data_IF_626733987729
#
_entry.id   IF_626733987729
#
_cell.length_a   1.000
_cell.length_b   1.000
_cell.length_c   1.000
_cell.angle_alpha   90.00
_cell.angle_beta   90.00
_cell.angle_gamma   90.00
#
_symmetry.space_group_name_H-M   'P 1'
#
loop_
_entity.id
_entity.type
_entity.pdbx_description
1 polymer ?
#
# COMPACT_ATOMS: atom_id res chain seq x y z
N UNK A 1 34.12 7.44 9.52
CA UNK A 1 33.48 6.50 10.46
C UNK A 1 32.06 6.27 10.17
N UNK A 2 31.06 5.02 10.65
CA UNK A 2 29.95 4.48 10.15
C UNK A 2 28.67 4.94 10.80
N UNK A 3 28.05 5.32 10.90
CA UNK A 3 26.83 5.94 11.33
C UNK A 3 25.84 5.19 11.93
N UNK A 4 25.62 4.60 13.09
CA UNK A 4 24.86 3.43 13.41
C UNK A 4 23.59 4.11 13.62
N UNK A 5 22.21 3.42 13.28
CA UNK A 5 21.15 3.86 13.11
C UNK A 5 19.99 2.68 13.88
N UNK A 6 19.01 3.06 14.35
CA UNK A 6 17.70 2.35 15.25
C UNK A 6 16.49 1.66 13.40
N UNK A 7 16.43 0.70 13.48
CA UNK A 7 14.97 0.35 12.94
C UNK A 7 14.02 0.45 13.67
N UNK A 8 12.95 0.02 12.79
CA UNK A 8 11.46 0.17 13.36
C UNK A 8 11.57 -1.08 13.96
N UNK A 9 12.13 -2.56 13.69
CA UNK A 9 12.12 -3.39 15.44
C UNK A 9 13.01 -3.06 15.80
N UNK A 10 13.34 -2.05 16.09
CA UNK A 10 14.87 -1.93 17.24
C UNK A 10 16.05 -2.03 17.36
N UNK A 11 15.73 -3.03 16.40
CA UNK A 11 17.61 -4.11 15.95
C UNK A 11 18.73 -2.62 15.43
N UNK A 12 19.90 -2.23 15.80
CA UNK A 12 21.15 -1.34 15.06
C UNK A 12 21.38 -1.72 13.88
N UNK A 13 22.01 -1.09 13.02
CA UNK A 13 22.66 -1.62 12.06
C UNK A 13 23.83 -0.03 11.54
N UNK A 14 24.47 -0.41 10.84
CA UNK A 14 24.76 0.87 9.78
C UNK A 14 24.20 1.52 9.09
N UNK A 15 24.32 2.98 8.81
CA UNK A 15 23.73 3.44 7.89
C UNK A 15 24.06 3.24 6.52
N UNK A 16 23.19 2.62 5.84
CA UNK A 16 23.19 2.35 4.08
C UNK A 16 22.67 3.15 3.78
N UNK A 17 23.53 4.24 3.21
CA UNK A 17 23.35 5.40 1.61
C UNK A 17 22.70 4.94 0.45
N UNK A 18 23.34 3.76 0.11
CA UNK A 18 22.59 3.42 -1.06
C UNK A 18 21.31 2.84 -0.72
N UNK A 19 20.69 2.30 -0.37
CA UNK A 19 19.67 2.06 0.55
C UNK A 19 18.56 3.38 0.15
N UNK A 20 18.99 4.13 1.29
CA UNK A 20 18.46 5.50 1.26
C UNK A 20 18.25 6.18 -0.68
N UNK A 21 19.22 6.10 -0.79
CA UNK A 21 19.39 6.75 -2.31
C UNK A 21 18.35 5.59 -3.31
N UNK A 22 18.26 4.27 -3.32
CA UNK A 22 17.34 3.73 -3.85
C UNK A 22 15.82 4.34 -3.88
N UNK A 23 15.89 4.39 -2.32
CA UNK A 23 14.67 4.86 -2.22
C UNK A 23 14.15 6.37 -2.65
N UNK A 24 14.62 7.20 -2.22
CA UNK A 24 14.51 9.10 -3.07
C UNK A 24 14.66 8.61 -4.51
N UNK A 25 15.49 7.93 -5.42
CA UNK A 25 15.56 7.67 -6.79
C UNK A 25 14.28 7.01 -7.33
N UNK A 26 13.71 5.61 -6.65
CA UNK A 26 12.41 4.89 -7.13
C UNK A 26 11.27 5.84 -6.44
N UNK A 27 11.22 6.68 -5.42
CA UNK A 27 10.16 7.93 -6.05
C UNK A 27 10.12 9.33 -6.50
N UNK A 28 11.06 9.13 -7.77
CA UNK A 28 11.57 9.99 -9.06
C UNK A 28 11.76 10.86 -8.84
N UNK A 29 12.96 11.19 -7.40
CA UNK A 29 14.11 11.68 -7.53
C UNK A 29 15.05 11.88 -8.42
N UNK A 30 15.78 12.65 -9.14
CA UNK A 30 16.97 12.69 -10.15
C UNK A 30 18.28 12.31 -8.90
N UNK A 31 19.40 11.81 -9.60
CA UNK A 31 20.62 11.39 -8.79
C UNK A 31 21.21 12.77 -8.24
N UNK A 32 21.53 13.88 -8.77
CA UNK A 32 21.21 15.14 -8.59
C UNK A 32 20.98 15.51 -6.61
N UNK A 33 19.59 15.40 -6.96
CA UNK A 33 18.96 15.73 -6.24
C UNK A 33 19.19 14.52 -4.90
N UNK A 34 18.93 13.19 -5.05
CA UNK A 34 19.22 12.53 -4.28
C UNK A 34 19.88 12.31 -3.17
N UNK A 35 21.34 12.66 -4.13
CA UNK A 35 22.49 13.16 -3.19
C UNK A 35 22.60 14.03 -2.12
N UNK A 36 22.01 15.13 -2.92
CA UNK A 36 22.15 16.98 -2.21
C UNK A 36 21.27 16.18 -0.75
N UNK A 37 19.93 15.34 -1.29
CA UNK A 37 19.14 15.05 0.34
C UNK A 37 19.80 14.28 1.10
N UNK A 38 20.84 13.06 0.60
CA UNK A 38 21.73 12.42 1.49
C UNK A 38 22.63 13.20 2.35
N UNK A 39 23.15 14.35 1.29
CA UNK A 39 24.63 15.19 2.20
C UNK A 39 23.75 15.74 3.42
N UNK A 40 22.57 16.48 2.96
CA UNK A 40 21.91 17.37 4.04
C UNK A 40 20.90 15.99 5.27
N UNK A 41 20.90 15.11 5.14
CA UNK A 41 20.81 13.96 5.79
C UNK A 41 21.71 13.68 6.93
N UNK A 42 22.93 13.35 6.21
CA UNK A 42 23.49 13.12 6.98
C UNK A 42 24.90 14.10 7.82
N UNK A 43 24.34 15.32 7.78
CA UNK A 43 24.84 16.66 8.49
C UNK A 43 23.78 16.27 9.84
N UNK A 44 22.64 16.42 9.70
CA UNK A 44 21.75 16.61 10.51
C UNK A 44 21.31 14.76 11.91
N UNK A 45 21.69 14.02 11.36
CA UNK A 45 21.74 12.62 12.35
C UNK A 45 22.63 12.84 13.11
N UNK A 46 22.46 11.98 13.84
CA UNK A 46 23.28 11.84 15.28
C UNK A 46 23.57 9.99 15.22
N UNK A 47 24.62 9.67 15.92
CA UNK A 47 24.09 8.10 16.16
C UNK A 47 23.38 7.53 16.74
N UNK A 48 22.89 6.40 16.61
CA UNK A 48 21.45 5.80 17.05
C UNK A 48 20.34 6.18 16.88
N UNK A 49 20.36 7.44 15.40
CA UNK A 49 19.10 8.26 15.17
C UNK A 49 18.22 6.92 14.60
N UNK A 50 16.89 7.19 14.91
CA UNK A 50 15.84 6.06 14.28
C UNK A 50 15.69 5.89 12.48
N UNK A 51 15.40 4.92 11.80
CA UNK A 51 15.18 4.88 10.62
C UNK A 51 14.21 5.96 10.46
N UNK A 52 12.66 5.93 11.05
CA UNK A 52 11.81 7.09 11.44
C UNK A 52 11.97 8.55 11.33
N UNK A 53 13.11 8.98 11.61
CA UNK A 53 13.73 10.05 11.77
C UNK A 53 14.47 10.69 10.19
N UNK A 54 15.23 9.60 10.20
CA UNK A 54 15.88 9.85 8.58
C UNK A 54 14.76 9.65 7.34
N UNK A 55 13.74 8.88 7.31
CA UNK A 55 12.68 8.81 6.84
C UNK A 55 11.49 10.54 6.70
N UNK A 56 11.51 10.96 8.19
CA UNK A 56 10.95 12.11 8.35
C UNK A 56 11.45 13.24 7.60
N UNK A 57 13.17 13.36 7.58
CA UNK A 57 14.32 14.51 7.31
C UNK A 57 13.89 13.95 5.51
N UNK A 58 14.11 13.05 5.07
CA UNK A 58 14.42 12.74 3.76
C UNK A 58 13.03 13.28 2.78
N UNK A 59 11.63 12.78 3.62
CA UNK A 59 10.42 13.17 3.14
C UNK A 59 10.37 15.39 2.91
N UNK A 60 11.20 15.83 3.93
CA UNK A 60 10.89 16.86 4.29
C UNK A 60 11.65 17.84 3.10
N UNK A 61 12.75 17.24 2.51
CA UNK A 61 13.85 17.60 1.53
C UNK A 61 12.87 17.37 0.57
N UNK A 62 12.52 16.35 0.26
CA UNK A 62 12.17 15.82 -1.16
C UNK A 62 10.70 16.87 -1.49
N UNK A 63 9.51 17.04 -0.36
CA UNK A 63 8.84 18.36 -0.37
C UNK A 63 9.11 19.38 -0.83
N UNK A 64 9.95 19.95 -0.48
CA UNK A 64 10.69 21.17 -0.34
C UNK A 64 11.33 21.42 -2.16
N UNK A 65 11.90 20.55 -2.36
CA UNK A 65 12.71 20.48 -3.43
C UNK A 65 11.91 19.72 -4.93
N UNK A 66 10.90 19.23 -4.63
CA UNK A 66 10.16 18.06 -5.55
C UNK A 66 8.85 17.73 -5.04
N UNK A 67 7.80 18.20 -5.46
CA UNK A 67 6.59 18.15 -4.53
C UNK A 67 6.24 16.25 -4.26
N UNK A 68 6.22 16.40 -6.16
CA UNK A 68 6.13 14.53 -6.96
C UNK A 68 6.88 13.90 -6.10
N UNK A 69 8.14 13.89 -6.23
CA UNK A 69 8.48 12.94 -5.37
C UNK A 69 8.55 12.56 -3.49
N UNK A 70 7.87 14.06 -3.38
CA UNK A 70 7.88 13.91 -2.01
C UNK A 70 6.69 13.13 -1.77
N UNK A 71 5.35 13.37 -2.60
CA UNK A 71 4.20 12.84 -2.53
C UNK A 71 4.57 10.98 -2.86
N UNK A 72 5.05 10.48 -3.70
CA UNK A 72 5.61 9.21 -4.11
C UNK A 72 6.17 8.62 -2.95
N UNK A 73 7.03 9.27 -1.94
CA UNK A 73 7.93 8.41 -0.94
C UNK A 73 7.37 8.81 0.28
N UNK A 74 6.31 9.57 0.38
CA UNK A 74 5.32 9.31 1.24
C UNK A 74 3.93 7.94 1.40
N UNK A 75 3.76 7.67 0.09
CA UNK A 75 2.95 5.96 -0.54
C UNK A 75 3.08 5.34 0.61
N UNK A 76 4.12 5.16 0.79
CA UNK A 76 3.57 3.63 1.82
C UNK A 76 3.27 3.91 3.54
N UNK A 77 3.85 5.17 3.60
CA UNK A 77 3.06 5.55 4.80
C UNK A 77 1.39 5.90 5.26
N UNK A 78 0.78 6.33 3.91
CA UNK A 78 -0.23 6.42 3.51
C UNK A 78 -0.81 5.40 3.56
N UNK A 79 -0.48 4.12 2.99
CA UNK A 79 -1.12 3.04 3.18
C UNK A 79 -1.12 2.33 4.98
N UNK A 80 -0.18 2.81 5.48
CA UNK A 80 -0.09 2.54 6.54
C UNK A 80 -1.48 3.16 7.61
N UNK A 81 -2.25 4.13 7.12
CA UNK A 81 -3.23 4.76 7.52
C UNK A 81 -4.67 4.37 7.25
N UNK A 82 -4.70 3.25 6.68
CA UNK A 82 -5.98 2.91 5.85
C UNK A 82 -6.23 2.25 6.86
N UNK A 83 -5.66 1.49 8.01
CA UNK A 83 -7.14 1.21 9.34
C UNK A 83 -7.19 1.94 10.04
N UNK A 84 -7.58 1.21 11.75
CA UNK A 84 -7.08 -0.09 12.03
C UNK A 84 -7.33 -1.32 11.75
N UNK A 85 -8.72 -1.34 10.78
CA UNK A 85 -9.05 -3.12 10.36
C UNK A 85 -8.77 -3.23 9.15
N UNK A 86 -8.44 -4.05 8.84
CA UNK A 86 -8.28 -4.98 7.12
C UNK A 86 -9.42 -4.27 6.05
N UNK A 87 -10.29 -4.12 6.09
CA UNK A 87 -11.41 -3.79 5.59
C UNK A 87 -10.62 -2.88 4.60
N UNK A 88 -10.42 -1.75 5.16
CA UNK A 88 -10.35 -0.54 3.85
C UNK A 88 -9.10 -0.81 3.15
N UNK A 89 -8.15 -1.77 3.50
CA UNK A 89 -6.76 -2.15 2.31
C UNK A 89 -7.76 -3.07 1.32
N UNK A 90 -8.58 -3.99 2.12
CA UNK A 90 -9.13 -5.08 0.51
C UNK A 90 -10.03 -4.18 0.02
N UNK A 91 -10.95 -3.07 0.18
CA UNK A 91 -11.69 -2.42 -0.83
C UNK A 91 -10.62 -1.38 -1.68
N UNK A 92 -9.40 -1.33 -1.16
CA UNK A 92 -8.33 -0.25 -1.68
C UNK A 92 -7.93 -1.17 -3.06
N UNK A 93 -7.30 -2.59 -2.18
CA UNK A 93 -6.56 -3.09 -3.59
C UNK A 93 -8.08 -3.69 -4.57
N UNK A 94 -9.25 -4.04 -4.23
CA UNK A 94 -10.15 -4.05 -5.06
C UNK A 94 -10.01 -2.88 -5.98
N UNK A 95 -10.26 -1.70 -5.78
CA UNK A 95 -10.17 -0.67 -6.71
C UNK A 95 -9.35 -0.61 -7.38
N UNK A 96 -7.97 -1.32 -6.82
CA UNK A 96 -6.36 -1.26 -8.06
C UNK A 96 -6.98 -1.99 -8.76
N UNK A 97 -7.23 -3.23 -8.65
CA UNK A 97 -7.59 -4.87 -9.31
C UNK A 97 -8.50 -4.18 -10.26
N UNK A 98 -10.26 -3.73 -10.05
CA UNK A 98 -10.86 -2.57 -11.02
C UNK A 98 -9.97 -1.85 -12.20
N UNK A 99 -9.34 -1.73 -11.87
CA UNK A 99 -8.69 -0.38 -12.61
C UNK A 99 -7.81 -1.33 -13.87
N UNK A 100 -7.41 -2.37 -13.37
CA UNK A 100 -6.11 -3.27 -14.28
C UNK A 100 -7.12 -4.07 -14.69
N UNK A 101 -9.00 -4.09 -15.10
CA UNK A 101 -9.91 -4.79 -15.50
C UNK A 101 -10.07 -5.93 -14.96
N UNK A 102 -10.22 -6.14 -13.61
CA UNK A 102 -10.97 -7.28 -12.78
C UNK A 102 -12.46 -6.42 -12.57
N UNK A 103 -13.28 -7.96 -12.79
CA UNK A 103 -14.45 -7.37 -11.72
C UNK A 103 -13.85 -8.00 -10.50
N UNK A 104 -14.64 -6.96 -9.39
CA UNK A 104 -13.78 -7.18 -7.60
C UNK A 104 -15.36 -7.62 -7.39
N UNK A 105 -15.15 -8.42 -6.15
CA UNK A 105 -16.11 -8.28 -4.86
C UNK A 105 -15.66 -8.51 -3.70
N UNK A 106 -15.58 -7.85 -3.15
CA UNK A 106 -14.93 -7.87 -0.91
C UNK A 106 -15.98 -8.40 -0.15
N UNK A 107 -15.09 -9.28 0.79
CA UNK A 107 -15.80 -9.62 1.98
C UNK A 107 -16.39 -10.83 1.70
N UNK A 108 -16.36 -11.87 0.75
CA UNK A 108 -17.68 -12.76 0.20
C UNK A 108 -17.65 -14.08 0.71
N UNK A 109 -18.58 -14.63 1.32
CA UNK A 109 -18.62 -15.94 1.90
C UNK A 109 -18.66 -17.05 0.43
N UNK A 110 -17.73 -18.33 0.45
CA UNK A 110 -18.02 -18.79 -0.22
C UNK A 110 -17.72 -20.57 0.28
N UNK A 111 -19.07 -21.44 -0.03
CA UNK A 111 -18.81 -22.74 0.17
C UNK A 111 -17.85 -23.28 -0.87
N UNK A 112 -16.72 -23.90 -0.21
CA UNK A 112 -15.78 -24.40 -1.08
C UNK A 112 -16.27 -25.97 -0.64
N UNK A 113 -15.38 -26.79 -1.17
CA UNK A 113 -15.29 -28.43 -0.95
C UNK A 113 -15.44 -28.85 0.21
N UNK A 114 -14.59 -28.38 1.27
CA UNK A 114 -14.87 -28.73 2.85
C UNK A 114 -15.78 -27.72 3.45
N UNK A 115 -15.80 -26.42 3.21
CA UNK A 115 -15.93 -25.46 4.19
C UNK A 115 -16.26 -24.19 3.81
N UNK A 116 -16.88 -23.13 4.79
CA UNK A 116 -17.17 -21.62 4.14
C UNK A 116 -16.28 -21.17 4.49
N UNK A 117 -15.65 -20.34 3.46
CA UNK A 117 -14.46 -19.45 3.23
C UNK A 117 -14.74 -17.84 3.11
N UNK A 118 -14.55 -16.58 4.02
CA UNK A 118 -14.88 -15.88 3.63
C UNK A 118 -13.15 -15.46 3.02
N UNK A 119 -13.48 -14.79 1.74
CA UNK A 119 -12.75 -14.08 0.80
C UNK A 119 -12.85 -12.87 1.01
N UNK A 120 -11.40 -12.16 1.36
CA UNK A 120 -11.27 -10.65 1.12
C UNK A 120 -11.59 -9.84 -0.21
N UNK A 121 -11.11 -10.61 -1.05
CA UNK A 121 -11.08 -9.57 -2.35
C UNK A 121 -10.97 -11.57 -3.51
N UNK A 122 -12.57 -11.20 -4.17
CA UNK A 122 -12.73 -12.07 -5.11
C UNK A 122 -12.51 -11.07 -6.77
N UNK A 123 -11.33 -11.45 -7.55
CA UNK A 123 -10.71 -10.65 -8.37
C UNK A 123 -10.92 -11.72 -10.01
N UNK A 124 -12.09 -11.20 -10.78
CA UNK A 124 -12.37 -12.21 -12.00
C UNK A 124 -12.11 -11.19 -13.33
N UNK A 125 -11.31 -12.31 -14.44
CA UNK A 125 -11.48 -11.19 -15.45
C UNK A 125 -11.73 -12.30 -16.81
N UNK A 126 -11.53 -12.16 -17.79
CA UNK A 126 -11.89 -12.87 -18.94
C UNK A 126 -11.32 -14.51 -19.03
N UNK A 127 -9.88 -14.16 -18.22
CA UNK A 127 -8.77 -15.32 -18.06
C UNK A 127 -8.37 -15.87 -17.55
N UNK A 128 -8.97 -15.60 -16.22
CA UNK A 128 -8.65 -16.10 -14.27
C UNK A 128 -9.50 -15.74 -13.69
N UNK A 129 -9.38 -16.26 -12.70
CA UNK A 129 -10.19 -15.95 -11.27
C UNK A 129 -9.53 -16.22 -9.64
N UNK A 130 -8.89 -14.85 -9.39
CA UNK A 130 -8.53 -14.53 -8.55
C UNK A 130 -9.16 -14.88 -7.02
N UNK A 131 -8.18 -15.79 -6.06
CA UNK A 131 -8.77 -15.17 -4.54
C UNK A 131 -7.79 -14.56 -4.15
N UNK A 132 -8.27 -13.80 -3.29
CA UNK A 132 -6.65 -12.18 -2.78
C UNK A 132 -7.33 -13.13 -1.65
N UNK A 133 -6.15 -13.08 -0.70
CA UNK A 133 -5.70 -12.73 0.63
C UNK A 133 -5.33 -11.24 0.96
N UNK A 134 -5.65 -10.32 1.77
CA UNK A 134 -5.18 -9.32 2.22
C UNK A 134 -4.99 -9.11 3.68
N UNK A 135 -3.62 -9.46 3.78
CA UNK A 135 -2.85 -9.38 4.92
C UNK A 135 -1.98 -7.65 5.14
N UNK A 136 -2.97 -7.12 5.62
CA UNK A 136 -2.70 -5.55 6.24
C UNK A 136 -2.40 -5.28 7.27
N UNK A 137 -1.01 -4.54 7.36
CA UNK A 137 -0.82 -4.39 8.77
C UNK A 137 -0.46 -2.22 9.05
N UNK A 138 -1.19 -2.19 10.58
CA UNK A 138 -1.55 -0.83 10.49
C UNK A 138 0.09 0.18 10.97
N UNK A 139 1.41 -0.64 11.12
CA UNK A 139 2.51 -0.17 11.30
C UNK A 139 3.72 -0.65 10.42
N UNK A 140 4.62 0.05 10.40
CA UNK A 140 6.13 -0.72 9.62
C UNK A 140 6.50 -1.45 10.79
N UNK A 141 7.56 -2.53 9.90
CA UNK A 141 8.34 -3.09 11.29
C UNK A 141 7.89 -4.70 10.68
N UNK A 142 5.99 -4.92 10.16
CA UNK A 142 5.87 -6.58 10.41
C UNK A 142 6.29 -7.00 9.18
N UNK A 143 5.94 -8.51 9.44
CA UNK A 143 6.46 -9.18 8.27
C UNK A 143 5.52 -10.36 7.49
N UNK A 144 5.11 -10.85 6.98
CA UNK A 144 4.07 -12.09 7.13
C UNK A 144 4.80 -13.05 6.50
N UNK A 145 4.65 -14.03 7.57
CA UNK A 145 5.04 -15.35 7.67
C UNK A 145 4.86 -16.39 6.62
N UNK A 146 5.72 -17.61 6.58
CA UNK A 146 5.40 -19.03 5.89
C UNK A 146 3.96 -19.28 6.11
N UNK A 147 3.18 -19.69 7.17
CA UNK A 147 2.22 -19.76 8.26
C UNK A 147 0.77 -19.57 7.46
N UNK A 148 0.46 -17.95 7.06
CA UNK A 148 0.21 -17.98 6.31
C UNK A 148 -0.23 -17.80 4.89
N UNK A 149 1.09 -17.73 3.92
CA UNK A 149 1.22 -18.54 2.84
C UNK A 149 0.56 -20.01 2.94
N UNK A 150 1.12 -20.85 3.54
CA UNK A 150 0.89 -22.06 3.70
C UNK A 150 -1.22 -22.12 3.77
N UNK A 151 -1.31 -21.11 4.54
CA UNK A 151 -3.00 -20.92 4.89
C UNK A 151 -3.37 -20.59 3.76
N UNK A 152 -2.90 -19.44 3.32
CA UNK A 152 -3.73 -18.92 1.76
C UNK A 152 -3.77 -20.24 0.39
N UNK A 153 -2.43 -20.56 0.18
CA UNK A 153 -2.42 -22.24 -0.01
C UNK A 153 -3.87 -23.73 0.16
N UNK A 154 -4.28 -23.70 0.94
CA UNK A 154 -5.09 -24.75 1.68
C UNK A 154 -6.25 -24.26 1.60
N UNK A 155 -6.63 -22.85 1.79
CA UNK A 155 -8.14 -22.28 1.46
C UNK A 155 -8.20 -22.67 -0.45
N UNK A 156 -7.25 -21.81 -0.99
CA UNK A 156 -7.14 -21.64 -2.27
C UNK A 156 -7.14 -22.95 -3.17
N UNK A 157 -6.84 -24.30 -2.78
CA UNK A 157 -7.02 -25.96 -2.89
C UNK A 157 -8.82 -25.98 -2.36
N UNK A 158 -9.15 -25.69 -1.24
CA UNK A 158 -10.36 -26.12 -1.28
C UNK A 158 -11.41 -25.40 -2.29
N UNK A 159 -11.18 -24.35 -2.50
CA UNK A 159 -12.25 -23.13 -3.21
C UNK A 159 -12.38 -23.55 -4.43
N UNK A 160 -11.24 -24.13 -5.20
CA UNK A 160 -10.76 -24.52 -6.67
C UNK A 160 -11.85 -25.27 -7.04
N UNK A 161 -12.26 -26.06 -6.57
CA UNK A 161 -13.80 -26.75 -7.42
C UNK A 161 -14.65 -26.33 -7.18
N UNK A 162 -14.80 -25.60 -6.09
CA UNK A 162 -16.19 -24.81 -6.79
C UNK A 162 -16.66 -23.96 -7.18
N UNK A 163 -15.57 -23.60 -7.67
CA UNK A 163 -15.41 -22.67 -8.46
C UNK A 163 -15.33 -22.49 -9.88
N UNK A 164 -14.36 -23.60 -10.12
CA UNK A 164 -13.97 -24.55 -11.82
C UNK A 164 -15.38 -24.49 -12.51
N UNK A 165 -16.50 -25.04 -11.18
CA UNK A 165 -17.84 -25.53 -12.18
C UNK A 165 -18.39 -23.91 -12.63
N UNK A 166 -18.40 -23.14 -11.82
CA UNK A 166 -18.93 -21.36 -11.92
C UNK A 166 -17.88 -20.99 -13.47
N UNK A 167 -16.98 -21.31 -13.43
CA UNK A 167 -16.04 -20.55 -14.20
C UNK A 167 -15.30 -21.53 -14.83
N UNK A 168 -15.65 -22.59 -16.14
CA UNK A 168 -14.86 -23.54 -16.82
C UNK A 168 -13.75 -23.50 -17.27
N UNK A 169 -13.49 -22.07 -17.77
CA UNK A 169 -12.47 -21.76 -19.18
C UNK A 169 -11.84 -20.95 -18.78
N UNK A 170 -11.20 -20.73 -16.86
CA UNK A 170 -10.72 -20.08 -16.51
C UNK A 170 -9.78 -20.50 -15.82
N UNK A 171 -8.38 -19.86 -15.63
CA UNK A 171 -7.61 -20.21 -14.68
C UNK A 171 -7.91 -20.01 -13.13
N UNK A 172 -7.26 -20.43 -12.20
CA UNK A 172 -7.68 -20.22 -10.59
C UNK A 172 -6.08 -19.83 -9.87
N UNK A 173 -6.20 -19.44 -9.46
CA UNK A 173 -5.07 -18.50 -8.48
C UNK A 173 -5.43 -18.01 -7.12
N UNK A 174 -5.00 -18.76 -6.11
CA UNK A 174 -4.91 -18.06 -4.93
C UNK A 174 -3.60 -16.65 -4.81
N UNK A 175 -3.94 -15.46 -4.30
CA UNK A 175 -3.05 -14.64 -4.40
C UNK A 175 -2.91 -13.90 -3.01
N UNK A 176 -1.62 -13.67 -2.68
CA UNK A 176 -1.25 -13.17 -0.79
C UNK A 176 -0.93 -11.44 -0.86
N UNK A 177 -1.80 -10.65 -0.68
CA UNK A 177 -1.34 -9.39 -1.15
C UNK A 177 -0.97 -8.59 1.02
N UNK A 178 -0.11 -8.06 0.69
CA UNK A 178 0.32 -7.02 1.86
C UNK A 178 0.91 -5.65 1.48
N UNK A 179 0.61 -4.58 2.57
CA UNK A 179 1.45 -3.28 2.69
C UNK A 179 2.60 -3.60 3.38
N UNK A 180 2.98 -4.80 3.52
CA UNK A 180 4.84 -4.57 4.01
C UNK A 180 5.20 -5.13 3.14
N UNK A 181 5.63 -6.63 3.66
CA UNK A 181 6.78 -7.60 3.08
C UNK A 181 6.35 -8.75 3.50
N UNK A 182 6.89 -9.72 2.92
CA UNK A 182 6.85 -10.99 3.28
C UNK A 182 8.09 -11.66 3.48
N UNK A 183 8.48 -12.54 4.66
CA UNK A 183 9.56 -13.49 4.82
C UNK A 183 10.15 -14.07 3.81
N UNK A 184 11.48 -14.65 3.50
CA UNK A 184 11.90 -15.27 2.50
C UNK A 184 11.50 -16.87 2.45
N UNK A 185 11.41 -17.22 3.38
CA UNK A 185 10.65 -18.90 3.79
C UNK A 185 8.82 -18.35 3.05
N UNK A 186 8.13 -17.32 3.36
CA UNK A 186 6.89 -17.09 2.42
C UNK A 186 6.96 -16.85 1.30
N UNK A 187 8.36 -16.08 0.45
CA UNK A 187 8.40 -15.91 -0.65
C UNK A 187 8.61 -17.23 -1.27
N UNK A 188 9.55 -17.89 -0.74
CA UNK A 188 10.12 -19.39 -1.27
C UNK A 188 8.95 -20.14 -1.46
N UNK A 189 7.90 -20.39 -0.53
CA UNK A 189 6.78 -21.07 -0.51
C UNK A 189 5.49 -21.06 -1.64
N UNK A 190 6.05 -19.28 -1.92
CA UNK A 190 4.98 -19.13 -2.88
C UNK A 190 5.18 -19.21 -4.17
N UNK A 191 6.54 -19.17 -4.80
CA UNK A 191 6.63 -19.22 -6.06
C UNK A 191 7.41 -20.55 -6.13
N UNK A 192 7.36 -21.71 -5.27
CA UNK A 192 7.43 -23.22 -5.56
C UNK A 192 6.01 -23.63 -5.46
N UNK A 193 4.65 -22.98 -4.99
CA UNK A 193 3.29 -23.26 -5.21
C UNK A 193 2.67 -22.55 -6.19
N UNK A 194 3.54 -21.75 -7.06
CA UNK A 194 3.22 -20.70 -7.98
C UNK A 194 1.81 -19.83 -7.67
N UNK A 195 1.21 -19.47 -6.62
CA UNK A 195 0.70 -18.96 -5.96
C UNK A 195 1.13 -17.03 -6.36
N UNK A 196 0.42 -16.13 -6.66
CA UNK A 196 0.62 -14.67 -6.97
C UNK A 196 0.73 -14.04 -5.81
N UNK A 197 2.21 -12.90 -5.71
CA UNK A 197 2.10 -12.31 -4.45
C UNK A 197 2.50 -10.99 -5.08
N UNK A 198 2.06 -10.18 -3.58
CA UNK A 198 2.25 -8.70 -4.21
C UNK A 198 2.50 -7.93 -2.81
N UNK A 199 3.26 -7.39 -2.71
CA UNK A 199 4.09 -6.85 -1.46
C UNK A 199 4.56 -5.47 -1.89
N UNK A 200 4.88 -4.83 -0.59
CA UNK A 200 5.61 -3.29 -1.04
C UNK A 200 6.95 -3.52 -1.83
N UNK A 201 7.02 -3.51 -2.84
CA UNK A 201 8.07 -3.95 -3.57
C UNK A 201 9.25 -5.12 -3.99
N UNK A 202 7.73 -5.88 -4.16
CA UNK A 202 8.07 -7.45 -4.45
C UNK A 202 6.90 -7.48 -5.68
N UNK A 203 6.60 -8.46 -6.31
CA UNK A 203 7.81 -8.59 -7.46
C UNK A 203 8.42 -7.23 -7.65
N UNK A 204 9.53 -7.33 -8.44
CA UNK A 204 10.06 -5.77 -8.65
C UNK A 204 9.41 -5.10 -9.89
N UNK A 205 8.77 -5.63 -10.59
CA UNK A 205 7.78 -5.66 -12.11
C UNK A 205 6.12 -5.67 -11.48
N UNK A 206 5.93 -6.23 -10.50
CA UNK A 206 4.51 -5.80 -10.68
C UNK A 206 4.25 -6.08 -8.87
N UNK A 207 5.23 -5.06 -8.06
CA UNK A 207 4.57 -5.14 -6.59
C UNK A 207 3.39 -4.07 -6.30
N UNK A 208 3.27 -4.22 -5.52
CA UNK A 208 1.99 -3.11 -4.69
C UNK A 208 2.46 -1.63 -4.91
N UNK A 209 3.70 -1.37 -4.95
CA UNK A 209 3.81 -0.03 -4.79
C UNK A 209 3.85 0.60 -6.41
N UNK A 210 4.30 -0.34 -7.60
CA UNK A 210 4.21 -0.05 -8.97
C UNK A 210 2.78 0.02 -9.26
N UNK A 211 1.66 -1.24 -9.12
CA UNK A 211 0.77 -0.89 -9.26
C UNK A 211 0.13 0.02 -9.05
N UNK A 212 0.16 0.97 -8.04
CA UNK A 212 -0.25 2.15 -7.35
C UNK A 212 0.32 3.19 -8.21
N UNK A 213 1.53 3.58 -8.63
CA UNK A 213 2.28 4.58 -9.33
C UNK A 213 1.90 4.12 -10.48
N UNK A 214 2.21 3.12 -11.35
CA UNK A 214 1.74 3.23 -13.08
C UNK A 214 0.31 3.77 -13.50
N UNK A 215 -0.61 3.63 -12.50
CA UNK A 215 -2.00 4.27 -12.27
C UNK A 215 -2.60 5.54 -11.83
N UNK A 216 -1.30 5.98 -11.22
CA UNK A 216 -1.70 6.93 -9.84
C UNK A 216 -2.37 6.80 -9.45
N UNK A 217 -3.09 5.07 -8.64
CA UNK A 217 -3.89 5.01 -7.93
C UNK A 217 -3.68 5.39 -6.15
N UNK A 218 -2.87 6.57 -5.75
CA UNK A 218 -3.29 6.80 -4.78
C UNK A 218 -4.23 6.93 -3.65
N UNK A 219 -3.98 6.01 -1.96
CA UNK A 219 -5.22 6.30 -1.36
C UNK A 219 -5.33 7.37 -0.76
N UNK A 220 -6.80 7.86 -0.74
CA UNK A 220 -7.11 9.23 0.04
C UNK A 220 -6.11 9.59 1.54
N UNK A 221 -5.73 8.50 2.16
CA UNK A 221 -4.69 8.45 3.23
C UNK A 221 -3.32 9.77 2.78
N UNK A 222 -3.19 9.73 1.67
CA UNK A 222 -2.00 10.39 1.39
C UNK A 222 -1.66 11.81 1.38
N UNK A 223 -2.67 12.62 1.72
CA UNK A 223 -3.08 13.61 1.80
C UNK A 223 -2.63 13.86 3.57
N UNK A 224 -1.64 14.69 3.31
CA UNK A 224 -1.08 14.78 4.78
C UNK A 224 -1.88 16.17 5.45
N UNK A 225 -1.83 15.74 6.92
CA UNK A 225 -2.30 16.63 8.40
C UNK A 225 -4.03 16.38 8.41
N UNK A 226 -4.27 15.49 7.58
CA UNK A 226 -5.65 14.98 8.11
C UNK A 226 -5.47 13.89 9.51
N UNK A 227 -6.22 14.83 10.36
CA UNK A 227 -6.46 13.76 11.61
C UNK A 227 -7.31 12.70 11.26
N UNK A 228 -6.37 11.61 12.28
CA UNK A 228 -7.33 9.91 12.23
C UNK A 228 -8.76 9.75 11.90
N UNK A 229 -9.23 10.61 13.02
CA UNK A 229 -10.76 10.74 13.01
C UNK A 229 -11.77 10.60 11.59
N UNK A 230 -10.79 12.32 10.84
CA UNK A 230 -11.26 12.78 9.49
C UNK A 230 -11.58 11.28 8.16
N UNK A 231 -9.58 10.72 8.93
CA UNK A 231 -9.18 9.38 7.67
C UNK A 231 -10.49 8.53 7.95
N UNK A 232 -11.00 8.30 8.98
CA UNK A 232 -12.00 7.28 9.40
C UNK A 232 -13.27 7.51 8.98
N UNK A 233 -13.34 8.73 8.64
CA UNK A 233 -15.08 9.22 8.23
C UNK A 233 -14.92 9.03 6.87
N UNK A 234 -14.04 9.44 5.75
CA UNK A 234 -13.58 9.51 4.68
C UNK A 234 -13.72 7.89 4.33
N UNK A 235 -13.16 6.97 4.84
CA UNK A 235 -13.53 5.38 4.96
C UNK A 235 -14.50 4.86 4.92
N UNK A 236 -15.23 5.19 6.16
CA UNK A 236 -16.78 4.75 6.40
C UNK A 236 -17.83 4.83 4.87
N UNK A 237 -17.40 6.32 4.39
CA UNK A 237 -18.18 6.56 3.32
C UNK A 237 -17.85 6.10 2.05
N UNK A 238 -16.96 5.19 2.20
CA UNK A 238 -16.67 4.45 0.87
C UNK A 238 -15.29 5.77 0.01
N UNK A 239 -14.75 6.52 0.33
CA UNK A 239 -14.09 7.40 0.02
C UNK A 239 -12.79 7.31 0.08
N UNK A 240 -11.69 6.13 -0.64
CA UNK A 240 -10.55 5.57 -0.63
C UNK A 240 -9.56 5.65 -0.99
N UNK A 241 -9.78 6.40 -2.74
CA UNK A 241 -9.02 6.89 -3.31
C UNK A 241 -8.99 8.43 -3.54
N UNK A 242 -7.70 9.09 -3.81
CA UNK A 242 -7.02 10.16 -3.83
C UNK A 242 -8.33 10.55 -4.43
N UNK A 243 -8.60 10.37 -5.89
CA UNK A 243 -9.64 10.60 -6.95
C UNK A 243 -11.06 11.00 -6.52
N UNK A 244 -11.37 10.18 -5.81
CA UNK A 244 -12.45 10.44 -4.98
C UNK A 244 -12.65 11.49 -4.13
N UNK A 245 -11.96 11.98 -3.69
CA UNK A 245 -11.82 13.30 -3.11
C UNK A 245 -11.35 14.53 -4.09
N UNK A 246 -11.06 14.06 -5.04
CA UNK A 246 -11.17 14.97 -5.60
C UNK A 246 -12.44 15.31 -6.66
N UNK A 247 -12.77 14.81 -6.90
CA UNK A 247 -14.26 14.47 -7.54
C UNK A 247 -15.25 15.16 -6.91
N UNK A 248 -14.94 15.04 -5.39
CA UNK A 248 -16.23 16.33 -5.15
C UNK A 248 -15.95 17.01 -4.61
N UNK A 249 -17.03 18.28 -4.55
CA UNK A 249 -17.08 19.88 -4.12
C UNK A 249 -17.12 19.82 -2.86
N UNK A 250 -16.31 21.42 -1.95
CA UNK A 250 -16.40 21.48 -1.15
C UNK A 250 -17.46 21.40 -0.05
N UNK A 251 -18.37 21.71 -0.58
CA UNK A 251 -19.96 21.45 0.05
C UNK A 251 -19.64 20.14 0.44
N UNK A 252 -19.87 18.77 -0.26
CA UNK A 252 -19.88 17.81 -0.09
C UNK A 252 -18.56 17.39 1.05
N UNK A 253 -17.63 17.46 0.99
CA UNK A 253 -16.46 17.80 1.74
C UNK A 253 -16.56 18.23 3.53
N UNK A 254 -17.27 19.38 3.11
CA UNK A 254 -17.74 19.73 4.52
C UNK A 254 -18.63 19.47 5.23
N UNK A 255 -19.50 18.78 4.70
CA UNK A 255 -20.70 17.95 5.10
C UNK A 255 -20.51 16.24 5.56
N UNK A 256 -19.79 15.91 4.88
CA UNK A 256 -18.78 14.46 5.22
C UNK A 256 -18.15 14.47 6.54
N UNK A 257 -17.38 15.25 6.25
CA UNK A 257 -15.92 15.97 7.41
C UNK A 257 -16.62 16.70 8.55
N UNK A 258 -17.48 17.05 8.53
CA UNK A 258 -17.91 18.22 9.77
C UNK A 258 -17.31 19.57 9.95
N UNK A 259 -16.60 19.75 8.52
CA UNK A 259 -15.53 20.47 9.01
C UNK A 259 -15.57 22.15 8.44
N UNK A 260 -15.07 23.20 8.87
CA UNK A 260 -15.38 24.51 8.77
C UNK A 260 -15.05 24.74 6.89
N UNK A 261 -15.50 25.43 6.39
CA UNK A 261 -15.32 26.03 5.08
C UNK A 261 -14.32 25.96 4.27
N UNK A 262 -13.23 26.46 4.92
CA UNK A 262 -12.16 27.23 4.86
C UNK A 262 -10.74 25.87 4.54
N UNK A 263 -11.52 25.36 6.22
CA UNK A 263 -10.67 23.92 5.90
C UNK A 263 -10.82 22.86 5.10
N UNK A 264 -12.31 22.76 4.66
CA UNK A 264 -12.46 21.99 3.53
C UNK A 264 -11.79 22.25 2.27
N UNK A 265 -12.52 23.60 1.68
CA UNK A 265 -11.37 24.28 0.57
C UNK A 265 -10.08 24.05 0.28
N UNK A 266 -9.24 23.91 1.61
CA UNK A 266 -7.56 23.99 1.94
C UNK A 266 -7.59 21.76 1.31
N UNK A 267 -8.49 21.64 1.57
CA UNK A 267 -8.14 19.73 1.86
C UNK A 267 -8.60 19.51 0.54
N UNK A 268 -9.47 20.01 -0.27
CA UNK A 268 -9.78 19.78 -1.62
C UNK A 268 -8.37 20.51 -2.48
N UNK A 269 -8.34 21.31 -2.21
CA UNK A 269 -6.58 22.46 -2.94
C UNK A 269 -6.07 21.16 -2.71
N UNK A 270 -5.28 20.43 -1.27
CA UNK A 270 -4.50 19.95 -1.67
C UNK A 270 -4.33 18.80 -2.50
N UNK A 271 -5.90 17.95 -2.31
CA UNK A 271 -5.64 16.93 -3.05
C UNK A 271 -6.06 16.93 -4.54
N UNK A 272 -5.94 17.75 -5.25
CA UNK A 272 -6.15 18.39 -6.26
C UNK A 272 -4.88 19.16 -7.09
N UNK A 273 -4.14 19.81 -6.35
CA UNK A 273 -2.58 19.39 -6.40
C UNK A 273 -1.82 18.38 -6.35
N UNK A 274 -2.04 17.19 -5.56
CA UNK A 274 -1.58 16.16 -5.57
C UNK A 274 -2.24 15.38 -6.81
N UNK A 275 -3.44 15.32 -7.28
CA UNK A 275 -3.40 14.46 -7.92
C UNK A 275 -2.88 14.97 -9.85
N UNK A 276 -2.43 16.30 -9.79
CA UNK A 276 -1.79 16.61 -10.91
C UNK A 276 -0.31 16.50 -11.18
N UNK A 277 0.19 15.72 -9.69
CA UNK A 277 1.45 15.27 -9.78
C UNK A 277 1.88 13.97 -10.60
#
# INVERSE_FOLDING_TARGET
MTIQITKASGKTEDINTEKLRNSLLRSGASEELASEIIDRIMLEIAPLASTKKIYRLARKYLRQLNHASGLRYSLKSALFKLGPTGYPFEKYYSFLLKSYGYETQTGSIIQGRCVNHEIDVIAVNDKEVNFVECKYHNKPGTTVDVKVAMYVESRFRDLTPAMAARYPDRRFRGWLVTNTRLTDDALKYAECNKYGVRSWGYPDDDSLEKMIEDKRLYPVTIVSGIQSGLISRLLKENIILLKDLVSMNVRDIRHILSLPEKKAAALKKQADELCQC
#
